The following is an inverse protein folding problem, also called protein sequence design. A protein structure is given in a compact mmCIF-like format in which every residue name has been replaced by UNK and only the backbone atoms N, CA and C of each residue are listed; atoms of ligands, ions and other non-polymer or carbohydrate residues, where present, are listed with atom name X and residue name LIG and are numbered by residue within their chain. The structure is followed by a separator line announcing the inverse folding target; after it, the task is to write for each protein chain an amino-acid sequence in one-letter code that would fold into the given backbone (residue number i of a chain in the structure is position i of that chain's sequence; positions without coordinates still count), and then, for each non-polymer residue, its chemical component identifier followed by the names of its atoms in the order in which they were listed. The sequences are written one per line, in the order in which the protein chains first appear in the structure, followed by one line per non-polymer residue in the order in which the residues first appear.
data_IF_256706805122
#
_entry.id   IF_256706805122
#
_cell.length_a   1.000
_cell.length_b   1.000
_cell.length_c   1.000
_cell.angle_alpha   90.00
_cell.angle_beta   90.00
_cell.angle_gamma   90.00
#
_symmetry.space_group_name_H-M   'P 1'
#
loop_
_entity.id
_entity.type
_entity.pdbx_description
1 polymer ?
#
# COMPACT_ATOMS: atom_id res chain seq x y z
N UNK A 1 28.74 13.36 30.59
CA UNK A 1 27.62 13.49 29.64
C UNK A 1 28.41 13.27 28.45
N UNK A 2 27.86 12.29 27.62
CA UNK A 2 28.37 12.01 26.09
C UNK A 2 28.63 13.07 25.30
N UNK A 3 29.21 13.22 24.50
CA UNK A 3 28.80 14.53 23.23
C UNK A 3 27.83 14.40 22.22
N UNK A 4 27.22 15.33 21.82
CA UNK A 4 25.89 14.96 21.37
C UNK A 4 26.62 14.06 19.81
N UNK A 5 25.97 13.09 19.82
CA UNK A 5 25.94 12.30 18.45
C UNK A 5 25.89 13.13 16.87
N UNK A 6 26.76 13.38 16.44
CA UNK A 6 27.16 14.29 15.34
C UNK A 6 25.95 13.31 14.36
N UNK A 7 24.95 13.90 13.17
CA UNK A 7 24.49 14.02 11.80
C UNK A 7 24.59 12.71 11.16
N UNK A 8 24.64 11.80 10.39
CA UNK A 8 25.10 11.00 9.15
C UNK A 8 25.06 11.75 8.14
N UNK A 9 25.45 11.27 7.18
CA UNK A 9 25.49 11.89 5.06
C UNK A 9 24.16 11.71 5.27
N UNK A 10 23.69 10.60 5.16
CA UNK A 10 22.02 10.20 4.82
C UNK A 10 21.34 11.17 5.23
N UNK A 11 21.36 11.82 6.62
CA UNK A 11 20.80 12.22 7.34
C UNK A 11 20.76 13.60 7.14
N UNK A 12 21.83 14.15 6.44
CA UNK A 12 21.59 15.63 5.84
C UNK A 12 21.47 15.46 4.71
N UNK A 13 21.65 14.50 3.71
CA UNK A 13 20.48 14.59 2.79
C UNK A 13 19.08 14.55 2.54
N UNK A 14 18.78 13.57 3.45
CA UNK A 14 17.50 13.75 3.74
C UNK A 14 16.84 15.50 4.28
N UNK A 15 17.63 16.01 5.18
CA UNK A 15 17.23 17.36 5.47
C UNK A 15 17.26 18.33 4.24
N UNK A 16 17.96 17.85 3.77
CA UNK A 16 18.18 19.06 2.12
C UNK A 16 17.32 18.32 1.40
N UNK A 17 16.92 17.14 1.02
CA UNK A 17 15.53 17.29 0.06
C UNK A 17 14.26 17.63 0.91
N UNK A 18 13.81 17.53 2.37
CA UNK A 18 13.00 18.05 3.07
C UNK A 18 12.71 19.39 2.79
N UNK A 19 13.93 20.27 3.24
CA UNK A 19 14.09 21.80 2.96
C UNK A 19 13.48 22.17 1.52
N UNK A 20 14.01 21.49 0.69
CA UNK A 20 14.47 21.70 -1.01
C UNK A 20 12.62 21.94 -1.47
N UNK A 21 11.74 20.59 -1.19
CA UNK A 21 10.50 20.22 -1.09
C UNK A 21 9.34 20.65 -0.09
N UNK A 22 9.86 21.45 0.97
CA UNK A 22 8.90 22.18 2.10
C UNK A 22 8.69 23.78 1.92
N UNK A 23 9.84 24.32 1.57
CA UNK A 23 10.81 25.63 1.78
C UNK A 23 11.21 26.95 0.57
N UNK A 24 12.35 25.59 -0.02
CA UNK A 24 13.10 26.27 -1.54
C UNK A 24 11.53 26.24 -2.08
N UNK A 25 10.99 25.67 -2.72
CA UNK A 25 10.15 25.17 -3.58
C UNK A 25 10.79 25.68 -5.12
N UNK A 26 11.71 24.56 -5.25
CA UNK A 26 12.44 24.98 -6.51
C UNK A 26 13.25 26.50 -6.55
N UNK A 27 13.71 27.33 -5.34
CA UNK A 27 14.46 28.43 -6.22
C UNK A 27 15.96 28.00 -5.57
N UNK A 28 16.70 28.21 -6.62
CA UNK A 28 18.14 28.35 -6.21
C UNK A 28 18.44 28.89 -5.30
N UNK A 29 18.26 30.43 -5.48
CA UNK A 29 18.41 31.41 -4.29
C UNK A 29 18.27 31.02 -3.19
N UNK A 30 17.14 30.08 -2.68
CA UNK A 30 17.31 29.66 -0.92
C UNK A 30 17.74 28.53 -0.84
N UNK A 31 18.61 28.01 -1.32
CA UNK A 31 19.61 26.27 -1.29
C UNK A 31 20.82 26.99 -0.44
N UNK A 32 20.66 27.69 0.48
CA UNK A 32 22.55 28.58 1.20
C UNK A 32 22.38 27.54 2.07
N UNK A 33 23.23 26.78 2.52
CA UNK A 33 23.86 26.08 3.31
C UNK A 33 23.26 26.42 5.40
N UNK A 34 23.23 27.85 5.09
CA UNK A 34 22.97 28.82 6.33
C UNK A 34 21.58 28.27 6.81
N UNK A 35 20.60 28.18 5.81
CA UNK A 35 18.98 28.28 5.60
C UNK A 35 18.80 26.83 6.11
N UNK A 36 19.52 25.90 5.51
CA UNK A 36 19.12 24.46 5.92
C UNK A 36 19.48 23.97 6.63
N UNK A 37 21.32 24.68 7.88
CA UNK A 37 20.82 24.56 9.04
C UNK A 37 20.07 25.17 9.83
N UNK A 38 19.79 26.14 9.51
CA UNK A 38 18.62 26.71 10.19
C UNK A 38 17.27 25.88 10.36
N UNK A 39 16.76 25.35 8.97
CA UNK A 39 15.75 24.17 9.04
C UNK A 39 16.26 22.64 9.69
N UNK A 40 17.77 22.37 9.54
CA UNK A 40 17.81 20.96 10.29
C UNK A 40 17.55 21.09 12.02
N UNK A 41 18.03 22.54 12.61
CA UNK A 41 17.90 23.01 14.09
C UNK A 41 16.53 23.00 13.87
N UNK A 42 15.49 23.04 13.67
CA UNK A 42 14.07 23.37 13.70
C UNK A 42 13.28 21.89 13.57
N UNK A 43 13.83 21.07 13.00
CA UNK A 43 14.22 19.34 13.39
C UNK A 43 14.68 18.78 14.88
N UNK A 44 15.56 19.65 14.74
CA UNK A 44 16.34 18.98 16.43
C UNK A 44 17.59 18.44 16.12
N UNK A 45 17.89 19.16 15.31
CA UNK A 45 19.29 18.42 14.63
C UNK A 45 20.41 19.30 15.13
N UNK A 46 21.57 18.89 15.74
CA UNK A 46 22.45 19.55 15.80
C UNK A 46 23.63 19.80 14.74
N UNK A 47 23.42 20.74 14.27
CA UNK A 47 24.05 20.74 12.62
C UNK A 47 24.26 22.26 12.22
N UNK A 48 25.74 23.02 12.14
CA UNK A 48 25.90 24.13 11.51
C UNK A 48 26.37 23.97 10.07
N UNK A 49 26.52 25.23 9.29
CA UNK A 49 26.14 25.51 7.78
C UNK A 49 27.23 24.68 7.48
N UNK A 50 28.61 25.31 8.18
CA UNK A 50 29.73 24.50 7.85
C UNK A 50 29.45 22.93 7.75
N UNK A 51 28.97 21.97 8.26
CA UNK A 51 29.15 20.29 8.32
C UNK A 51 28.34 19.95 7.16
N UNK A 52 27.14 20.94 6.38
CA UNK A 52 27.04 20.82 5.20
C UNK A 52 27.99 20.83 4.10
N UNK A 53 28.59 22.07 4.45
CA UNK A 53 30.08 22.12 3.22
C UNK A 53 30.86 21.23 3.34
N UNK A 54 31.14 20.64 4.56
CA UNK A 54 32.90 19.77 4.34
C UNK A 54 32.27 18.92 3.35
N UNK A 55 31.03 18.17 3.50
CA UNK A 55 30.44 16.64 2.89
C UNK A 55 30.64 16.89 1.44
N UNK A 56 31.19 15.95 0.94
CA UNK A 56 31.59 16.33 -0.60
C UNK A 56 29.90 15.99 -1.12
N UNK A 57 29.54 14.81 -0.61
CA UNK A 57 28.27 13.96 -1.26
C UNK A 57 27.00 14.99 -0.83
N UNK A 58 27.13 15.88 0.07
CA UNK A 58 25.45 16.83 0.65
C UNK A 58 26.19 17.67 -0.45
N UNK A 59 27.34 18.37 -0.67
CA UNK A 59 27.24 19.78 -1.31
C UNK A 59 27.22 19.09 -3.06
N UNK A 60 27.41 18.46 -3.39
CA UNK A 60 27.20 17.81 -4.87
C UNK A 60 25.54 17.85 -4.58
N UNK A 61 25.24 17.06 -3.96
CA UNK A 61 23.54 17.08 -4.36
C UNK A 61 22.47 18.57 -4.25
N UNK A 62 23.24 19.47 -3.43
CA UNK A 62 22.87 21.13 -3.38
C UNK A 62 22.86 21.13 -4.37
N UNK A 63 24.35 21.87 -4.68
CA UNK A 63 24.75 22.10 -6.90
C UNK A 63 23.95 21.39 -7.19
N UNK A 64 23.37 20.06 -7.30
CA UNK A 64 22.43 19.62 -8.43
C UNK A 64 21.04 20.17 -8.32
N UNK A 65 20.75 20.11 -6.95
CA UNK A 65 19.35 20.60 -7.03
C UNK A 65 19.16 22.17 -7.48
N UNK A 66 19.87 22.95 -7.40
CA UNK A 66 20.28 24.35 -7.73
C UNK A 66 20.31 24.61 -8.97
N UNK A 67 21.11 23.44 -9.94
CA UNK A 67 21.13 23.16 -11.51
C UNK A 67 19.61 23.06 -12.18
N UNK A 68 18.83 22.33 -11.33
CA UNK A 68 17.58 21.82 -11.69
C UNK A 68 16.80 22.88 -11.33
N UNK A 69 16.81 23.88 -10.57
CA UNK A 69 15.73 24.65 -10.01
C UNK A 69 16.05 26.19 -10.97
N UNK A 70 17.42 26.22 -11.34
CA UNK A 70 17.65 27.03 -12.55
C UNK A 70 17.05 27.07 -13.80
N UNK A 71 17.29 25.82 -14.19
CA UNK A 71 16.60 24.61 -15.25
C UNK A 71 15.58 25.18 -15.34
N UNK A 72 14.66 24.26 -14.28
CA UNK A 72 13.05 24.87 -14.26
C UNK A 72 12.56 26.09 -14.60
N UNK A 73 12.93 27.47 -13.93
CA UNK A 73 13.05 28.70 -13.85
C UNK A 73 12.89 29.31 -15.14
N UNK A 74 14.25 28.93 -15.93
CA UNK A 74 14.27 29.10 -17.63
C UNK A 74 13.36 28.47 -17.97
N UNK A 75 12.34 27.57 -17.77
CA UNK A 75 11.50 27.05 -18.67
C UNK A 75 10.21 27.85 -18.53
N UNK A 76 10.10 28.03 -16.51
CA UNK A 76 8.81 28.46 -16.17
C UNK A 76 8.52 30.00 -16.68
N UNK A 77 9.84 30.78 -17.30
CA UNK A 77 9.45 31.91 -17.57
C UNK A 77 9.28 32.25 -19.19
N UNK A 78 9.33 31.19 -20.01
CA UNK A 78 8.76 31.11 -21.38
C UNK A 78 7.39 31.12 -21.73
N UNK A 79 6.24 31.03 -20.98
CA UNK A 79 4.87 31.15 -20.48
C UNK A 79 4.51 32.59 -20.99
N UNK A 80 5.10 33.93 -20.89
CA UNK A 80 4.84 34.67 -21.95
C UNK A 80 5.13 35.38 -23.09
N UNK A 81 3.27 35.51 -23.82
CA UNK A 81 3.96 35.87 -25.07
C UNK A 81 4.00 37.23 -25.33
N UNK A 82 5.41 37.58 -26.30
CA UNK A 82 5.99 38.35 -26.12
C UNK A 82 5.28 39.16 -27.22
N UNK A 83 4.60 40.94 -27.15
CA UNK A 83 4.39 41.22 -28.45
C UNK A 83 5.58 41.78 -29.06
N UNK A 84 5.72 42.13 -30.54
CA UNK A 84 6.62 42.91 -31.17
C UNK A 84 6.53 44.00 -31.22
N UNK A 85 7.24 45.01 -30.65
CA UNK A 85 7.48 46.58 -30.74
C UNK A 85 7.89 46.92 -32.05
N UNK A 86 7.28 47.00 -33.36
CA UNK A 86 8.21 47.20 -34.30
C UNK A 86 8.55 48.23 -34.50
N UNK A 87 7.85 49.49 -34.15
CA UNK A 87 8.51 50.57 -33.61
C UNK A 87 9.35 50.81 -32.85
N UNK A 88 9.69 50.32 -31.70
CA UNK A 88 11.19 49.81 -31.04
C UNK A 88 11.97 49.54 -31.89
N UNK A 89 11.95 48.53 -32.83
CA UNK A 89 12.89 47.82 -33.21
C UNK A 89 13.41 48.37 -34.57
N UNK A 90 12.59 48.94 -35.50
CA UNK A 90 13.22 49.88 -36.24
C UNK A 90 13.97 51.43 -35.72
N UNK A 91 13.55 51.57 -34.96
CA UNK A 91 14.27 53.27 -33.78
C UNK A 91 15.72 52.31 -33.29
N UNK A 92 15.89 51.16 -32.69
CA UNK A 92 17.16 50.57 -32.54
C UNK A 92 17.77 50.36 -33.28
N UNK A 93 17.31 49.80 -34.92
CA UNK A 93 18.12 49.46 -36.00
C UNK A 93 18.02 50.13 -37.04
N UNK A 94 19.06 51.29 -36.78
CA UNK A 94 18.71 52.23 -38.12
C UNK A 94 19.28 51.58 -39.47
N UNK A 95 20.49 50.83 -39.32
CA UNK A 95 21.06 50.04 -40.57
C UNK A 95 20.08 48.95 -41.24
N UNK A 96 20.32 48.44 -42.61
CA UNK A 96 19.09 47.61 -42.97
C UNK A 96 20.47 45.86 -42.59
N UNK A 97 21.29 46.30 -42.60
CA UNK A 97 21.60 44.74 -41.96
C UNK A 97 21.87 44.89 -40.23
N UNK A 98 21.74 45.66 -39.47
CA UNK A 98 21.07 45.08 -38.28
C UNK A 98 20.02 45.12 -38.37
N UNK A 99 18.71 45.44 -39.00
CA UNK A 99 17.08 44.96 -39.03
C UNK A 99 17.27 43.85 -39.07
N UNK A 100 18.04 43.40 -40.39
CA UNK A 100 17.78 42.05 -41.18
C UNK A 100 18.70 40.47 -39.97
N UNK A 101 19.89 41.24 -39.40
CA UNK A 101 20.20 40.62 -37.86
C UNK A 101 19.39 40.26 -37.07
N UNK A 102 18.25 41.52 -36.82
CA UNK A 102 17.82 41.37 -35.51
C UNK A 102 16.47 40.55 -35.39
N UNK A 103 15.90 40.26 -37.26
CA UNK A 103 14.79 39.45 -37.66
C UNK A 103 15.28 38.46 -37.81
N UNK A 104 16.87 38.04 -37.98
CA UNK A 104 17.05 36.54 -38.18
C UNK A 104 17.17 36.18 -36.50
N UNK A 105 17.36 36.65 -35.83
CA UNK A 105 17.36 36.43 -34.22
C UNK A 105 16.49 36.26 -34.09
N UNK A 106 15.30 37.03 -34.11
CA UNK A 106 13.89 37.15 -33.83
C UNK A 106 13.26 35.55 -34.41
N UNK A 107 13.75 35.23 -35.59
CA UNK A 107 12.95 34.04 -36.40
C UNK A 107 13.98 32.68 -36.04
N UNK A 108 15.16 32.60 -35.52
CA UNK A 108 15.42 31.98 -34.76
C UNK A 108 14.92 31.31 -33.89
N UNK A 109 14.51 32.33 -32.53
CA UNK A 109 13.65 32.28 -30.64
C UNK A 109 12.74 31.58 -31.50
N UNK A 110 11.78 32.30 -32.26
CA UNK A 110 10.24 31.33 -32.33
C UNK A 110 10.51 29.92 -32.89
N UNK A 111 11.59 29.74 -34.03
CA UNK A 111 11.87 28.97 -34.28
C UNK A 111 12.04 27.52 -32.69
N UNK A 112 12.77 27.77 -32.18
CA UNK A 112 13.24 27.48 -30.79
C UNK A 112 11.96 27.29 -29.85
N UNK A 113 11.02 27.83 -30.06
CA UNK A 113 9.55 27.63 -29.52
C UNK A 113 8.99 26.88 -29.88
N UNK A 114 9.06 27.08 -31.41
CA UNK A 114 8.22 25.65 -32.07
C UNK A 114 8.90 24.17 -31.65
N UNK A 115 9.83 23.54 -32.42
CA UNK A 115 11.06 22.85 -32.26
C UNK A 115 10.55 22.40 -30.52
N UNK A 116 10.70 23.39 -29.29
CA UNK A 116 9.98 22.80 -27.91
C UNK A 116 8.40 22.70 -27.81
N UNK A 117 7.92 23.26 -28.63
CA UNK A 117 6.47 22.49 -28.42
C UNK A 117 5.85 21.63 -28.94
N UNK A 118 6.58 21.48 -30.63
CA UNK A 118 6.37 20.00 -31.30
C UNK A 118 7.22 19.03 -30.10
N UNK A 119 8.33 18.95 -29.72
CA UNK A 119 8.68 17.81 -29.01
C UNK A 119 7.27 17.73 -27.30
N UNK A 120 7.02 19.09 -26.82
CA UNK A 120 6.45 18.96 -25.35
C UNK A 120 5.22 17.62 -25.76
N UNK A 121 4.44 18.86 -27.41
CA UNK A 121 3.48 17.91 -27.95
C UNK A 121 3.69 16.48 -28.56
N UNK A 122 5.00 16.02 -28.54
CA UNK A 122 5.13 14.48 -28.82
C UNK A 122 5.18 13.71 -27.44
N UNK A 123 5.49 13.96 -26.15
CA UNK A 123 5.94 13.62 -24.95
C UNK A 123 3.96 13.87 -24.62
N UNK A 124 3.53 14.50 -24.92
CA UNK A 124 2.29 14.51 -24.25
C UNK A 124 1.26 13.38 -24.56
N UNK A 125 1.48 13.27 -26.15
CA UNK A 125 0.58 12.21 -26.86
C UNK A 125 1.56 10.89 -26.11
N UNK A 126 2.66 10.38 -25.77
CA UNK A 126 3.33 9.29 -25.17
C UNK A 126 2.33 9.03 -23.78
N UNK A 127 2.65 10.42 -23.19
CA UNK A 127 2.25 10.25 -21.63
C UNK A 127 0.75 9.74 -21.88
N UNK A 128 -0.38 10.42 -22.82
CA UNK A 128 -1.12 10.25 -23.26
C UNK A 128 -2.00 9.09 -23.73
N UNK A 129 -0.80 8.14 -24.32
CA UNK A 129 -1.19 6.04 -24.67
C UNK A 129 -0.66 5.65 -23.43
N UNK A 130 0.51 5.98 -22.51
CA UNK A 130 0.83 5.11 -21.46
C UNK A 130 -0.34 5.54 -20.16
N UNK A 131 -0.84 6.82 -19.95
CA UNK A 131 -2.35 6.53 -19.50
C UNK A 131 -3.12 5.99 -19.70
N UNK A 132 -3.47 5.81 -20.70
CA UNK A 132 -4.78 5.06 -21.34
C UNK A 132 -4.15 3.74 -21.03
N UNK A 133 -3.30 2.88 -21.60
CA UNK A 133 -2.78 1.70 -21.16
C UNK A 133 -2.46 1.12 -19.35
N UNK A 134 -2.23 2.26 -18.85
CA UNK A 134 -1.93 1.95 -17.29
C UNK A 134 -4.04 2.21 -16.84
N UNK A 135 -4.79 2.89 -17.44
CA UNK A 135 -6.30 2.75 -16.41
C UNK A 135 -6.87 1.76 -16.88
N UNK A 136 -6.47 0.86 -18.87
CA UNK A 136 -6.89 -0.18 -19.14
C UNK A 136 -6.61 -1.48 -18.05
N UNK A 137 -5.00 -1.73 -17.66
CA UNK A 137 -4.45 -2.55 -16.98
C UNK A 137 -5.40 -2.54 -15.34
N UNK A 138 -5.48 -1.48 -15.12
CA UNK A 138 -6.56 -1.06 -13.99
C UNK A 138 -7.50 -1.73 -13.71
N UNK A 139 -8.60 -1.29 -14.79
CA UNK A 139 -9.52 -2.20 -15.13
C UNK A 139 -9.67 -3.45 -15.29
N UNK A 140 -8.70 -4.07 -16.10
CA UNK A 140 -8.27 -5.36 -16.30
C UNK A 140 -8.18 -6.06 -14.43
N UNK A 141 -7.39 -5.66 -13.93
CA UNK A 141 -7.01 -5.91 -12.56
C UNK A 141 -8.18 -5.83 -12.11
N UNK A 142 -8.88 -5.05 -11.51
CA UNK A 142 -9.87 -4.84 -10.68
C UNK A 142 -11.00 -5.60 -10.81
N UNK A 143 -11.46 -6.33 -12.28
CA UNK A 143 -12.17 -6.87 -12.71
C UNK A 143 -11.91 -8.51 -12.38
N UNK A 144 -10.83 -8.92 -12.45
CA UNK A 144 -9.85 -9.98 -12.17
C UNK A 144 -10.16 -9.91 -10.39
N UNK A 145 -9.35 -8.98 -9.26
CA UNK A 145 -9.87 -9.03 -8.13
C UNK A 145 -11.51 -9.71 -7.81
N UNK A 146 -12.21 -8.70 -8.31
CA UNK A 146 -13.76 -8.57 -8.12
C UNK A 146 -13.70 -10.53 -8.19
N UNK A 147 -14.10 -10.94 -9.24
CA UNK A 147 -13.92 -12.39 -10.21
C UNK A 147 -13.18 -13.19 -8.54
N UNK A 148 -12.29 -13.41 -8.86
CA UNK A 148 -11.52 -14.09 -7.09
C UNK A 148 -12.00 -13.43 -5.88
N UNK A 149 -12.56 -12.20 -5.62
CA UNK A 149 -13.53 -12.51 -4.49
C UNK A 149 -14.88 -13.02 -4.36
N UNK A 150 -15.71 -12.90 -5.31
CA UNK A 150 -16.75 -13.79 -5.27
C UNK A 150 -16.47 -15.56 -5.29
N UNK A 151 -15.29 -15.40 -6.08
CA UNK A 151 -14.99 -17.23 -6.00
C UNK A 151 -14.74 -17.50 -5.30
N UNK A 152 -14.21 -17.06 -3.80
CA UNK A 152 -13.54 -17.04 -2.49
C UNK A 152 -14.92 -16.99 -1.70
N UNK A 153 -15.73 -16.05 -1.93
CA UNK A 153 -16.82 -15.62 -1.44
C UNK A 153 -17.72 -17.45 -1.18
N UNK A 154 -18.10 -17.98 -2.97
CA UNK A 154 -18.75 -18.82 -2.93
C UNK A 154 -17.72 -20.27 -2.10
N UNK A 155 -16.40 -20.36 -2.69
CA UNK A 155 -15.89 -21.54 -2.03
C UNK A 155 -15.99 -21.86 -0.78
N UNK A 156 -15.67 -20.27 0.18
CA UNK A 156 -16.27 -20.08 1.80
C UNK A 156 -17.03 -20.89 2.03
N UNK A 157 -18.61 -20.46 1.12
CA UNK A 157 -19.48 -20.89 1.80
C UNK A 157 -19.74 -22.34 1.49
N UNK A 158 -19.52 -23.21 0.35
CA UNK A 158 -19.80 -24.18 -0.15
C UNK A 158 -18.69 -25.03 0.86
N UNK A 159 -17.70 -25.09 1.43
CA UNK A 159 -16.71 -25.06 2.75
C UNK A 159 -17.61 -25.02 3.55
N UNK A 160 -18.32 -24.16 4.34
CA UNK A 160 -18.87 -24.36 5.51
C UNK A 160 -20.24 -25.29 5.48
N UNK A 161 -20.84 -25.31 4.27
CA UNK A 161 -21.83 -26.52 4.57
C UNK A 161 -21.01 -27.73 4.54
N UNK A 162 -20.31 -28.07 3.47
CA UNK A 162 -19.51 -29.18 4.04
C UNK A 162 -18.73 -29.34 5.31
N UNK A 163 -18.46 -28.42 6.07
CA UNK A 163 -17.65 -28.40 7.47
C UNK A 163 -19.51 -28.74 8.82
N UNK A 164 -20.09 -28.46 8.36
CA UNK A 164 -21.91 -28.46 9.05
C UNK A 164 -21.86 -29.94 8.95
N UNK A 165 -22.05 -30.05 7.56
CA UNK A 165 -22.77 -31.88 7.26
C UNK A 165 -21.81 -32.98 7.45
N UNK A 166 -20.46 -32.72 8.01
CA UNK A 166 -19.32 -33.37 8.48
C UNK A 166 -19.25 -33.52 9.82
N UNK A 167 -19.57 -32.18 9.97
CA UNK A 167 -20.26 -32.30 11.97
C UNK A 167 -21.34 -32.97 12.11
N UNK A 168 -22.52 -33.18 11.50
CA UNK A 168 -23.57 -34.00 11.45
C UNK A 168 -23.35 -35.55 11.31
N UNK A 169 -22.97 -35.61 10.20
CA UNK A 169 -22.72 -37.23 9.55
C UNK A 169 -21.93 -37.79 10.95
N UNK A 170 -20.72 -37.05 11.37
CA UNK A 170 -19.91 -37.46 12.47
C UNK A 170 -20.75 -37.86 13.74
N UNK A 171 -21.75 -37.17 13.94
CA UNK A 171 -22.80 -37.15 15.02
C UNK A 171 -23.66 -38.46 14.82
N UNK A 172 -23.89 -38.44 13.75
CA UNK A 172 -25.08 -39.78 13.86
C UNK A 172 -24.21 -40.98 13.39
N UNK A 173 -23.30 -40.87 13.18
CA UNK A 173 -21.91 -41.81 13.31
C UNK A 173 -21.83 -42.49 14.71
N UNK A 174 -21.78 -41.22 15.76
CA UNK A 174 -21.50 -41.59 17.24
C UNK A 174 -23.22 -42.23 18.06
N UNK A 175 -23.79 -41.79 17.28
CA UNK A 175 -24.88 -42.03 17.50
C UNK A 175 -25.83 -43.38 17.28
N UNK A 176 -24.98 -43.60 15.96
CA UNK A 176 -26.22 -44.58 15.44
C UNK A 176 -25.07 -45.54 15.00
N UNK A 177 -23.71 -45.43 14.78
CA UNK A 177 -22.68 -46.51 14.60
C UNK A 177 -22.88 -47.20 16.08
N UNK A 178 -23.37 -48.37 16.67
CA UNK A 178 -23.55 -49.16 17.53
C UNK A 178 -22.05 -49.11 18.27
N UNK A 179 -21.31 -47.95 19.01
CA UNK A 179 -20.07 -48.42 19.61
C UNK A 179 -19.49 -49.17 19.94
N UNK A 180 -20.06 -50.69 20.38
CA UNK A 180 -20.17 -51.52 20.85
C UNK A 180 -20.02 -52.64 19.11
N UNK A 181 -20.38 -52.27 17.94
CA UNK A 181 -20.55 -53.31 16.87
C UNK A 181 -19.11 -52.65 16.25
N UNK A 182 -18.75 -51.60 16.72
CA UNK A 182 -17.82 -50.81 15.69
C UNK A 182 -16.27 -51.44 16.58
N UNK A 183 -16.76 -51.72 18.01
CA UNK A 183 -15.40 -51.90 19.11
C UNK A 183 -15.95 -53.46 18.57
N UNK A 184 -16.36 -54.22 18.50
CA UNK A 184 -16.35 -55.51 17.88
C UNK A 184 -14.91 -55.66 16.82
N UNK A 185 -15.68 -54.83 15.56
CA UNK A 185 -14.91 -54.79 14.57
C UNK A 185 -13.28 -54.34 14.84
N UNK A 186 -13.30 -53.37 15.45
CA UNK A 186 -11.65 -52.52 15.59
C UNK A 186 -10.94 -53.87 17.09
N UNK A 187 -11.57 -54.90 17.66
CA UNK A 187 -11.17 -56.08 18.02
C UNK A 187 -10.69 -56.93 17.22
N UNK A 188 -11.95 -57.33 16.37
CA UNK A 188 -11.70 -58.16 15.41
C UNK A 188 -10.85 -58.26 14.85
N UNK A 189 -10.33 -56.62 13.77
CA UNK A 189 -9.17 -56.68 13.79
C UNK A 189 -7.81 -56.49 13.79
N UNK A 190 -7.98 -56.29 15.39
CA UNK A 190 -6.74 -56.63 15.94
C UNK A 190 -5.83 -55.19 16.63
N UNK A 191 -7.01 -54.21 16.27
CA UNK A 191 -6.61 -52.58 16.45
C UNK A 191 -6.77 -52.11 18.19
N UNK A 192 -7.73 -52.95 18.72
CA UNK A 192 -7.87 -52.79 19.97
C UNK A 192 -7.34 -54.13 20.35
N UNK A 193 -6.97 -54.06 21.90
CA UNK A 193 -6.85 -54.84 22.81
C UNK A 193 -7.67 -54.89 24.01
N UNK A 194 -8.66 -55.78 23.85
CA UNK A 194 -9.70 -55.77 24.42
C UNK A 194 -9.50 -55.88 26.15
N UNK A 195 -11.14 -55.29 27.11
CA UNK A 195 -11.31 -55.48 27.94
C UNK A 195 -12.39 -54.11 28.65
N UNK A 196 -13.80 -54.00 29.21
CA UNK A 196 -14.33 -54.94 29.38
C UNK A 196 -15.60 -54.77 30.10
N UNK A 197 -16.96 -53.98 29.71
CA UNK A 197 -17.83 -54.26 30.29
C UNK A 197 -19.11 -54.61 29.43
N UNK A 198 -19.92 -55.53 29.20
CA UNK A 198 -20.80 -55.76 28.40
C UNK A 198 -22.36 -55.96 29.09
N UNK A 199 -23.43 -54.98 28.77
CA UNK A 199 -24.59 -55.18 28.53
C UNK A 199 -25.30 -53.70 29.06
N UNK A 200 -26.10 -53.80 28.26
CA UNK A 200 -27.08 -52.66 28.11
C UNK A 200 -27.95 -52.71 29.26
N UNK A 201 -27.83 -51.61 30.14
CA UNK A 201 -28.51 -51.69 31.08
C UNK A 201 -30.11 -51.22 30.50
N UNK A 202 -31.03 -51.96 31.26
CA UNK A 202 -32.73 -51.89 30.99
C UNK A 202 -33.04 -50.25 31.21
N UNK A 203 -32.23 -49.12 32.31
CA UNK A 203 -32.58 -48.01 31.83
C UNK A 203 -32.40 -47.61 31.06
N UNK A 204 -31.25 -47.43 30.26
CA UNK A 204 -30.66 -47.51 28.75
C UNK A 204 -31.75 -47.16 27.47
N UNK A 205 -32.32 -48.54 27.77
CA UNK A 205 -33.25 -49.04 27.10
C UNK A 205 -35.00 -48.07 26.76
N UNK A 206 -35.22 -47.88 28.03
CA UNK A 206 -36.39 -47.24 28.59
C UNK A 206 -36.09 -45.72 27.88
N UNK A 207 -35.08 -45.07 28.32
CA UNK A 207 -34.74 -43.86 28.00
C UNK A 207 -35.12 -43.57 26.11
N UNK A 208 -34.05 -44.66 25.46
CA UNK A 208 -34.59 -44.51 23.86
C UNK A 208 -35.95 -44.71 23.20
N UNK A 209 -37.10 -45.45 24.42
CA UNK A 209 -38.07 -45.33 24.32
C UNK A 209 -38.90 -44.07 24.65
N UNK A 210 -38.73 -43.53 25.16
CA UNK A 210 -39.04 -42.06 25.82
C UNK A 210 -38.93 -40.83 25.70
N UNK A 211 -37.91 -40.94 24.53
CA UNK A 211 -37.86 -39.57 23.94
C UNK A 211 -38.51 -38.91 23.61
N UNK A 212 -39.21 -37.98 24.28
CA UNK A 212 -40.32 -37.32 23.95
C UNK A 212 -39.95 -36.59 22.17
N UNK A 213 -40.99 -35.87 21.65
CA UNK A 213 -40.79 -35.56 20.42
C UNK A 213 -38.94 -34.27 19.94
N UNK A 214 -38.56 -35.14 19.37
CA UNK A 214 -37.11 -34.32 19.38
C UNK A 214 -37.50 -33.02 19.10
N UNK A 215 -36.51 -32.49 19.92
CA UNK A 215 -36.29 -30.52 20.34
C UNK A 215 -35.93 -29.88 18.92
N UNK A 216 -36.77 -28.76 19.10
CA UNK A 216 -36.66 -28.41 17.37
C UNK A 216 -35.69 -27.57 17.33
N UNK A 217 -35.20 -27.76 15.59
CA UNK A 217 -33.89 -27.40 15.06
C UNK A 217 -33.81 -26.43 15.71
N UNK A 218 -34.46 -25.26 16.08
CA UNK A 218 -34.39 -23.57 16.45
C UNK A 218 -33.86 -23.76 18.25
N UNK A 219 -34.25 -24.73 19.00
CA UNK A 219 -33.43 -24.99 20.08
C UNK A 219 -32.38 -25.85 20.51
N UNK A 220 -32.34 -26.59 19.78
CA UNK A 220 -30.88 -27.28 19.33
C UNK A 220 -29.78 -26.16 19.25
N UNK A 221 -29.91 -25.23 17.82
CA UNK A 221 -29.03 -24.27 17.47
C UNK A 221 -28.76 -23.48 18.33
N UNK A 222 -30.07 -22.83 19.25
CA UNK A 222 -29.69 -22.04 19.98
C UNK A 222 -29.15 -22.44 21.50
N UNK A 223 -28.51 -23.50 22.01
CA UNK A 223 -27.70 -23.96 22.85
C UNK A 223 -26.33 -23.84 22.12
N UNK A 224 -26.42 -24.50 21.35
CA UNK A 224 -25.16 -24.40 20.05
C UNK A 224 -24.24 -23.17 20.25
N UNK A 225 -25.11 -22.54 19.65
CA UNK A 225 -24.82 -20.75 19.76
C UNK A 225 -24.46 -20.45 21.14
N UNK A 226 -25.18 -20.57 22.60
CA UNK A 226 -24.57 -20.29 23.98
C UNK A 226 -23.49 -20.93 24.10
N UNK A 227 -23.31 -22.04 23.89
CA UNK A 227 -22.15 -22.63 24.40
C UNK A 227 -20.59 -22.60 23.20
N UNK A 228 -21.02 -22.01 22.13
CA UNK A 228 -19.99 -21.09 21.25
C UNK A 228 -19.24 -19.97 21.90
N UNK A 229 -20.11 -19.42 22.99
CA UNK A 229 -20.09 -17.81 23.12
C UNK A 229 -19.04 -18.18 24.76
N UNK A 230 -19.71 -19.59 25.37
CA UNK A 230 -18.70 -19.86 26.60
C UNK A 230 -17.28 -20.44 26.19
N UNK A 231 -17.04 -21.12 24.82
CA UNK A 231 -15.86 -21.44 24.75
C UNK A 231 -15.05 -20.23 24.05
N UNK A 232 -15.72 -19.09 22.99
CA UNK A 232 -14.57 -18.18 23.16
C UNK A 232 -14.18 -17.31 24.04
N UNK A 233 -15.13 -17.27 25.36
CA UNK A 233 -14.66 -16.43 26.32
C UNK A 233 -13.84 -17.22 27.58
N UNK A 234 -13.63 -18.18 26.91
CA UNK A 234 -12.27 -19.47 27.45
C UNK A 234 -11.56 -19.18 26.46
N UNK A 235 -11.35 -18.91 25.60
CA UNK A 235 -9.76 -19.02 24.62
C UNK A 235 -9.33 -17.28 25.08
N UNK A 236 -10.48 -16.44 24.84
CA UNK A 236 -9.91 -14.91 25.48
C UNK A 236 -9.23 -14.80 26.83
N UNK A 237 -9.70 -15.70 27.71
CA UNK A 237 -8.91 -16.13 28.87
C UNK A 237 -7.81 -16.69 28.95
N UNK A 238 -7.94 -17.44 28.25
CA UNK A 238 -6.22 -18.50 28.01
C UNK A 238 -5.15 -17.29 27.55
N UNK A 239 -5.63 -15.96 26.73
CA UNK A 239 -4.97 -15.73 25.68
C UNK A 239 -4.51 -14.52 27.05
N UNK A 240 -5.26 -14.07 27.52
CA UNK A 240 -4.72 -13.03 28.95
C UNK A 240 -4.03 -13.81 29.56
N UNK A 241 -3.74 -14.90 29.91
CA UNK A 241 -3.04 -15.26 30.83
C UNK A 241 -1.53 -15.94 30.55
N UNK A 242 -1.58 -15.81 28.76
CA UNK A 242 -0.02 -15.97 28.17
C UNK A 242 0.41 -14.96 28.06
N UNK A 243 0.20 -13.51 28.54
CA UNK A 243 0.87 -11.90 28.31
C UNK A 243 1.07 -11.91 29.64
N UNK A 244 0.97 -12.37 30.40
CA UNK A 244 1.57 -12.25 31.56
C UNK A 244 2.92 -13.04 32.39
#
# INVERSE_FOLDING_TARGET
MARPRKMTTEQMLLVVDSYYATKAEGNARLMKCSLIADYAANLGYVADGYDFRRNPEVREHIECLKIEAEVFAEETAVTAFKSLDVAGLIRNNPSMAQLTQALTELNDYWKRIYDHAEQISKENSALRKEKTEYQEGQKKSALSQEKLVNEYGELSQQNNKLIVENRYLRKMLRTYLYPDIANEILVQEKALKGSGEKKVTDTAFKDMTELGAPQSLREAASKDIFMQSEEERLISKMWELCDE
#
